data_IF_960786270426
#
_entry.id   IF_960786270426
#
_cell.length_a   1.000
_cell.length_b   1.000
_cell.length_c   1.000
_cell.angle_alpha   90.00
_cell.angle_beta   90.00
_cell.angle_gamma   90.00
#
_symmetry.space_group_name_H-M   'P 1'
#
loop_
_entity.id
_entity.type
_entity.pdbx_description
1 polymer ?
#
# COMPACT_ATOMS: atom_id res chain seq x y z
N UNK A 1 16.76 12.41 4.78
CA UNK A 1 15.69 11.85 5.47
C UNK A 1 15.99 10.42 5.00
N UNK A 2 16.22 9.32 4.82
CA UNK A 2 16.63 8.20 4.40
C UNK A 2 14.93 7.38 3.97
N UNK A 3 15.01 6.80 3.16
CA UNK A 3 13.41 6.31 2.03
C UNK A 3 12.64 5.26 3.03
N UNK A 4 13.59 4.51 3.93
CA UNK A 4 12.81 3.55 5.07
C UNK A 4 12.28 4.37 5.42
N UNK A 5 12.84 5.66 6.25
CA UNK A 5 11.96 6.10 7.32
C UNK A 5 10.23 6.74 6.26
N UNK A 6 10.19 7.03 5.17
CA UNK A 6 9.06 7.51 3.90
C UNK A 6 7.97 6.31 4.12
N UNK A 7 8.70 4.92 3.98
CA UNK A 7 7.67 3.77 4.19
C UNK A 7 6.97 3.68 4.88
N UNK A 8 7.90 3.68 6.13
CA UNK A 8 7.11 3.96 8.04
C UNK A 8 5.76 4.89 8.03
N UNK A 9 6.63 6.31 7.17
CA UNK A 9 4.95 7.28 7.56
C UNK A 9 4.06 7.10 6.96
N UNK A 10 4.23 6.30 5.94
CA UNK A 10 2.84 5.36 4.81
C UNK A 10 1.86 4.35 5.96
N UNK A 11 2.49 3.21 6.94
CA UNK A 11 1.93 2.39 7.44
C UNK A 11 1.47 3.33 8.46
N UNK A 12 1.87 4.35 9.19
CA UNK A 12 1.14 5.17 9.93
C UNK A 12 0.25 6.12 9.43
N UNK A 13 -0.16 6.15 8.59
CA UNK A 13 -1.32 6.77 7.66
C UNK A 13 -2.38 5.65 7.64
N UNK A 14 -2.55 4.50 7.16
CA UNK A 14 -3.28 3.50 7.25
C UNK A 14 -3.53 3.11 8.28
N UNK A 15 -2.45 2.97 9.73
CA UNK A 15 -3.22 2.97 11.07
C UNK A 15 -3.97 3.92 11.62
N UNK A 16 -3.75 4.88 11.65
CA UNK A 16 -4.51 5.92 12.06
C UNK A 16 -5.64 5.99 11.28
N UNK A 17 -5.76 5.95 10.48
CA UNK A 17 -7.30 5.77 9.70
C UNK A 17 -8.09 4.53 9.96
N UNK A 18 -7.91 3.63 10.19
CA UNK A 18 -8.03 2.51 10.90
C UNK A 18 -8.37 2.70 12.39
N UNK A 19 -7.69 3.50 13.08
CA UNK A 19 -7.93 3.59 14.28
C UNK A 19 -8.99 4.28 14.74
N UNK A 20 -8.68 5.15 13.62
CA UNK A 20 -10.40 5.70 13.95
C UNK A 20 -11.70 5.57 13.35
N UNK A 21 -11.59 4.24 13.03
CA UNK A 21 -12.80 3.58 12.96
C UNK A 21 -13.59 2.22 13.29
N UNK A 22 -12.64 1.70 14.42
CA UNK A 22 -13.23 -0.07 14.65
C UNK A 22 -14.37 0.20 16.06
N UNK A 23 -15.40 0.43 16.08
CA UNK A 23 -16.11 -0.89 16.62
C UNK A 23 -17.08 -1.82 16.50
N UNK A 24 -16.98 -3.25 17.22
CA UNK A 24 -17.80 -4.18 16.72
C UNK A 24 -16.74 -4.97 15.51
N UNK A 25 -17.66 -6.58 16.17
CA UNK A 25 -17.57 -7.58 15.06
C UNK A 25 -18.44 -7.72 13.63
N UNK A 26 -18.25 -7.22 12.84
CA UNK A 26 -18.60 -7.25 11.75
C UNK A 26 -17.73 -7.02 10.51
N UNK A 27 -18.09 -7.60 8.91
CA UNK A 27 -17.20 -7.68 8.46
C UNK A 27 -16.59 -6.91 7.50
N UNK A 28 -15.12 -6.96 7.63
CA UNK A 28 -13.98 -6.00 7.85
C UNK A 28 -13.67 -5.29 6.38
N UNK A 29 -14.55 -4.19 6.15
CA UNK A 29 -14.66 -3.10 5.51
C UNK A 29 -13.87 -2.29 6.80
N UNK A 30 -12.40 -1.96 5.74
CA UNK A 30 -11.83 -1.12 6.64
C UNK A 30 -12.88 0.64 6.82
N UNK A 31 -12.94 0.64 8.53
CA UNK A 31 -13.99 1.76 8.44
C UNK A 31 -13.19 3.13 8.09
N UNK A 32 -13.40 3.78 7.39
CA UNK A 32 -12.88 5.14 6.97
C UNK A 32 -13.38 6.18 7.99
N UNK A 33 -12.89 7.18 7.94
CA UNK A 33 -12.89 8.57 8.59
C UNK A 33 -14.35 8.96 7.84
N UNK A 34 -15.13 9.53 8.93
CA UNK A 34 -16.62 9.99 8.16
C UNK A 34 -16.34 11.29 7.20
N UNK A 35 -17.12 10.91 6.21
CA UNK A 35 -17.04 12.08 5.09
C UNK A 35 -15.98 11.66 4.28
N UNK A 36 -14.92 10.35 4.40
CA UNK A 36 -14.23 10.02 3.42
C UNK A 36 -15.13 9.54 2.26
N UNK A 37 -14.37 9.85 1.14
CA UNK A 37 -14.83 8.94 -0.44
C UNK A 37 -13.53 8.17 -1.29
N UNK A 38 -14.26 7.03 -1.41
CA UNK A 38 -13.05 5.98 -2.75
C UNK A 38 -13.54 6.31 -3.87
N UNK A 39 -12.48 6.18 -4.76
CA UNK A 39 -12.44 5.66 -5.75
C UNK A 39 -11.72 4.73 -6.28
N UNK A 40 -11.65 3.77 -7.24
CA UNK A 40 -11.21 2.68 -7.84
C UNK A 40 -9.98 3.43 -8.81
N UNK A 41 -8.04 3.08 -8.49
CA UNK A 41 -7.54 3.81 -9.20
C UNK A 41 -7.42 2.65 -10.42
N UNK A 42 -6.81 1.53 -10.32
CA UNK A 42 -7.09 0.39 -10.85
C UNK A 42 -7.72 -1.20 -10.39
N UNK A 43 -7.48 -2.28 -11.15
CA UNK A 43 -7.16 -3.73 -10.82
C UNK A 43 -6.08 -4.14 -10.86
N UNK A 44 -5.95 -5.17 -10.40
CA UNK A 44 -5.00 -6.69 -10.47
C UNK A 44 -5.88 -7.65 -10.41
N UNK A 45 -5.69 -8.48 -11.67
CA UNK A 45 -6.05 -10.11 -11.61
C UNK A 45 -4.90 -10.87 -11.08
N UNK A 46 -4.97 -11.76 -10.87
CA UNK A 46 -3.87 -12.33 -10.05
C UNK A 46 -4.18 -13.74 -9.65
N UNK A 47 -3.23 -14.21 -10.35
CA UNK A 47 -3.46 -16.30 -10.17
C UNK A 47 -2.50 -16.70 -8.71
N UNK A 48 -1.93 -17.35 -7.91
CA UNK A 48 -1.69 -17.53 -6.85
C UNK A 48 -1.75 -18.88 -6.97
N UNK A 49 -1.91 -19.90 -8.19
CA UNK A 49 -2.31 -21.50 -8.08
C UNK A 49 -3.48 -21.81 -7.53
N UNK A 50 -4.60 -20.89 -7.14
CA UNK A 50 -5.90 -20.71 -5.90
C UNK A 50 -7.02 -20.59 -7.25
N UNK A 51 -6.60 -20.14 -8.38
CA UNK A 51 -7.52 -19.75 -9.14
C UNK A 51 -7.17 -17.88 -9.48
N UNK A 52 -7.61 -17.21 -10.62
CA UNK A 52 -7.93 -15.92 -10.69
C UNK A 52 -8.84 -14.70 -9.58
N UNK A 53 -8.29 -14.41 -8.72
CA UNK A 53 -8.27 -13.06 -8.27
C UNK A 53 -8.56 -11.65 -8.24
N UNK A 54 -9.76 -11.24 -8.78
CA UNK A 54 -9.49 -9.54 -8.91
C UNK A 54 -9.36 -9.10 -7.28
N UNK A 55 -8.13 -7.76 -7.57
CA UNK A 55 -8.32 -6.67 -6.85
C UNK A 55 -8.09 -5.76 -6.99
N UNK A 56 -8.68 -4.44 -6.18
CA UNK A 56 -9.18 -3.38 -6.52
C UNK A 56 -7.83 -2.52 -5.88
N UNK A 57 -7.22 -1.57 -6.61
CA UNK A 57 -6.12 -0.34 -5.98
C UNK A 57 -7.52 0.72 -6.06
N UNK A 58 -7.11 1.62 -4.34
CA UNK A 58 -8.08 2.47 -4.26
C UNK A 58 -7.22 4.02 -4.27
N UNK A 59 -8.12 4.90 -4.59
CA UNK A 59 -7.76 6.71 -3.85
C UNK A 59 -8.60 6.75 -3.36
N UNK A 60 -8.43 7.27 -1.65
CA UNK A 60 -9.65 7.86 -0.84
C UNK A 60 -9.19 9.52 -0.18
N UNK A 61 -10.13 10.12 -0.53
CA UNK A 61 -9.93 11.43 -0.42
C UNK A 61 -10.77 11.45 0.94
N UNK A 62 -9.42 11.88 1.85
CA UNK A 62 -10.14 12.20 3.32
C UNK A 62 -10.46 13.69 3.69
N UNK A 63 -11.49 13.58 4.84
CA UNK A 63 -12.35 15.41 5.00
C UNK A 63 -11.59 15.79 5.16
N UNK A 64 -11.74 17.23 4.77
CA UNK A 64 -10.89 18.33 5.17
C UNK A 64 -11.07 18.81 6.79
N UNK A 65 -11.98 18.36 7.96
CA UNK A 65 -11.83 18.46 9.52
C UNK A 65 -11.61 16.88 9.95
N UNK A 66 -10.49 16.23 9.16
CA UNK A 66 -9.51 14.76 9.61
C UNK A 66 -9.18 15.20 10.80
N UNK A 67 -8.59 16.57 11.21
CA UNK A 67 -7.75 17.14 12.21
C UNK A 67 -8.65 16.92 13.41
N UNK A 68 -9.95 17.41 13.05
CA UNK A 68 -11.50 17.91 14.23
C UNK A 68 -11.83 16.25 15.12
N UNK A 69 -12.16 15.52 13.90
CA UNK A 69 -12.55 14.18 14.11
C UNK A 69 -11.52 13.40 14.79
N UNK A 70 -10.05 13.71 14.50
CA UNK A 70 -8.91 13.31 15.30
C UNK A 70 -8.99 14.00 16.57
N UNK A 71 -8.97 15.13 16.79
CA UNK A 71 -8.72 15.74 18.28
C UNK A 71 -10.49 15.50 19.36
N UNK A 72 -11.30 15.11 18.73
CA UNK A 72 -12.60 14.53 19.41
C UNK A 72 -12.12 13.33 19.88
N UNK A 73 -12.00 12.32 19.20
CA UNK A 73 -11.54 11.01 19.45
C UNK A 73 -10.54 11.01 20.52
N UNK A 74 -9.50 11.64 20.46
CA UNK A 74 -8.65 11.37 21.28
C UNK A 74 -8.64 12.05 22.94
N UNK A 75 -10.11 12.73 22.82
CA UNK A 75 -10.49 12.96 24.11
C UNK A 75 -10.89 11.72 24.43
N UNK A 76 -11.34 10.78 24.43
CA UNK A 76 -12.51 9.17 24.49
C UNK A 76 -11.24 8.41 25.01
N UNK A 77 -12.22 7.67 26.04
CA UNK A 77 -11.15 6.54 26.64
C UNK A 77 -10.61 5.28 25.49
N UNK A 78 -11.70 5.25 24.33
CA UNK A 78 -11.19 4.39 23.16
C UNK A 78 -10.22 5.20 22.53
N UNK A 79 -10.33 6.18 22.18
CA UNK A 79 -9.40 6.56 20.78
C UNK A 79 -7.61 6.72 22.03
N UNK A 80 -7.83 6.96 23.39
CA UNK A 80 -6.47 6.82 24.08
C UNK A 80 -6.04 5.49 24.06
N UNK A 81 -6.72 4.03 24.28
CA UNK A 81 -6.49 3.15 24.27
C UNK A 81 -6.48 2.66 22.90
N UNK A 82 -6.73 3.40 21.96
CA UNK A 82 -6.45 2.74 20.59
C UNK A 82 -4.75 3.28 20.01
N UNK A 83 -4.85 4.84 20.95
CA UNK A 83 -3.03 5.15 20.51
C UNK A 83 -2.04 4.28 21.52
N UNK A 84 -2.45 4.06 22.94
CA UNK A 84 -1.93 3.16 23.57
C UNK A 84 -1.20 1.39 22.96
N UNK A 85 -2.33 1.40 22.02
CA UNK A 85 -2.22 -0.10 21.38
C UNK A 85 -1.61 -0.06 20.09
N UNK A 86 -1.70 1.13 19.78
CA UNK A 86 -0.55 1.45 18.47
C UNK A 86 0.55 1.63 18.93
N UNK A 87 1.16 2.30 20.11
CA UNK A 87 2.15 2.48 20.38
C UNK A 87 2.82 1.52 20.70
N UNK A 88 2.32 0.58 21.62
CA UNK A 88 2.97 -0.69 21.96
C UNK A 88 3.40 -1.39 20.46
N UNK A 89 2.76 -1.35 19.69
CA UNK A 89 2.79 -1.60 18.12
C UNK A 89 3.93 -1.55 17.75
N UNK A 90 3.85 -0.04 17.60
CA UNK A 90 4.98 0.36 17.02
C UNK A 90 6.50 0.30 17.33
N UNK A 91 6.74 0.64 19.22
CA UNK A 91 7.51 0.24 19.81
C UNK A 91 8.02 -1.11 19.46
N UNK A 92 7.58 -1.78 19.43
CA UNK A 92 7.35 -3.42 19.31
C UNK A 92 8.18 -3.92 17.69
N UNK A 93 7.52 -3.08 16.52
CA UNK A 93 8.15 -3.18 15.58
C UNK A 93 9.36 -2.57 14.91
N UNK A 94 9.42 -1.15 15.60
CA UNK A 94 10.19 0.25 14.96
C UNK A 94 11.41 0.45 16.26
N UNK A 95 11.20 0.11 17.48
CA UNK A 95 12.02 0.77 18.82
C UNK A 95 11.47 2.00 19.01
N UNK A 96 10.21 2.47 18.33
CA UNK A 96 10.21 3.89 18.46
C UNK A 96 8.29 3.93 18.57
N UNK A 97 8.07 4.88 19.60
CA UNK A 97 6.59 4.91 20.18
C UNK A 97 5.74 5.91 19.05
N UNK A 98 4.79 5.85 19.15
CA UNK A 98 3.57 6.73 18.89
C UNK A 98 2.60 7.33 19.52
N UNK A 99 2.46 8.61 19.58
CA UNK A 99 2.30 9.64 20.48
C UNK A 99 0.13 9.98 20.49
N UNK A 100 0.02 10.77 21.24
CA UNK A 100 -1.27 11.31 20.44
C UNK A 100 -0.97 12.85 19.41
N UNK A 101 -0.25 12.86 20.34
CA UNK A 101 0.24 14.43 19.12
C UNK A 101 1.02 13.82 17.83
N UNK A 102 1.55 12.70 17.26
CA UNK A 102 1.70 12.43 16.52
C UNK A 102 0.20 11.89 15.38
N UNK A 103 -0.49 10.92 15.99
CA UNK A 103 -1.80 10.73 15.21
C UNK A 103 -2.44 12.10 15.57
N UNK A 104 -2.39 13.19 15.81
CA UNK A 104 -3.26 14.67 15.49
C UNK A 104 -1.65 15.22 14.15
N UNK A 105 -1.50 15.51 14.64
CA UNK A 105 -0.01 16.00 13.19
C UNK A 105 -0.30 15.48 11.63
N UNK A 106 -0.37 13.98 11.87
CA UNK A 106 -0.84 12.82 10.63
C UNK A 106 -2.20 13.46 10.60
N UNK A 107 -3.11 13.37 10.96
CA UNK A 107 -4.51 14.01 10.44
C UNK A 107 -4.73 15.15 10.02
N UNK A 108 -3.93 15.89 10.80
CA UNK A 108 -4.15 17.38 10.12
C UNK A 108 -3.22 17.73 8.66
N UNK A 109 -2.05 16.86 8.71
CA UNK A 109 -1.65 16.82 7.65
C UNK A 109 -2.34 15.92 6.43
N UNK A 110 -2.66 15.30 6.87
CA UNK A 110 -3.70 14.87 5.52
C UNK A 110 -5.20 14.90 5.53
N UNK A 111 -5.71 15.88 6.19
CA UNK A 111 -7.21 16.89 6.02
C UNK A 111 -7.49 17.17 4.60
N UNK A 112 -8.56 16.67 3.79
CA UNK A 112 -8.91 16.85 2.51
C UNK A 112 -7.73 16.52 1.29
N UNK A 113 -7.22 15.39 1.76
CA UNK A 113 -6.13 15.35 0.82
C UNK A 113 -6.42 13.76 0.38
N UNK A 114 -6.40 13.56 -1.22
CA UNK A 114 -6.09 11.85 -1.56
C UNK A 114 -4.98 11.39 -1.01
N UNK A 115 -5.19 10.36 -0.45
CA UNK A 115 -4.24 9.18 -0.11
C UNK A 115 -4.42 8.53 -1.25
N UNK A 116 -3.23 7.77 -2.37
CA UNK A 116 -3.25 6.74 -3.02
C UNK A 116 -2.35 5.49 -2.77
N UNK A 117 -3.12 4.39 -3.11
CA UNK A 117 -2.33 3.01 -2.74
C UNK A 117 -1.71 2.48 -3.65
N UNK A 118 -1.76 3.10 -4.95
CA UNK A 118 -0.74 2.71 -6.26
C UNK A 118 -0.27 4.17 -6.37
N UNK A 119 1.13 5.05 -7.05
CA UNK A 119 1.72 5.77 -7.28
C UNK A 119 3.09 5.76 -8.00
N UNK A 120 3.71 6.21 -8.59
CA UNK A 120 4.96 6.51 -9.52
C UNK A 120 5.33 7.93 -8.24
N UNK A 121 6.70 7.63 -8.63
CA UNK A 121 7.49 8.80 -7.86
C UNK A 121 9.32 8.46 -8.86
N UNK A 122 9.69 9.99 -8.98
CA UNK A 122 10.90 10.14 -9.61
C UNK A 122 11.90 9.40 -8.57
N UNK A 123 12.97 8.96 -8.79
CA UNK A 123 14.40 8.22 -8.09
C UNK A 123 15.39 9.26 -8.53
N UNK A 124 16.03 10.65 -8.25
CA UNK A 124 16.76 10.84 -8.74
C UNK A 124 17.92 9.94 -9.15
N UNK A 125 18.35 9.21 -7.77
CA UNK A 125 20.10 8.22 -7.75
C UNK A 125 20.27 7.05 -8.60
N UNK A 126 19.24 7.51 -9.29
CA UNK A 126 18.99 6.43 -10.33
C UNK A 126 18.37 6.43 -11.95
N UNK A 127 18.15 7.59 -12.22
CA UNK A 127 17.77 8.28 -13.37
C UNK A 127 16.51 7.55 -13.68
N UNK A 128 15.20 7.51 -13.01
CA UNK A 128 14.32 7.01 -13.31
C UNK A 128 12.86 7.18 -12.54
N UNK A 129 12.07 5.97 -12.65
CA UNK A 129 10.55 6.30 -12.09
C UNK A 129 10.62 5.06 -11.17
N UNK A 130 9.85 4.74 -9.90
CA UNK A 130 9.51 3.88 -8.89
C UNK A 130 8.00 3.90 -9.19
N UNK A 131 7.47 2.87 -9.54
CA UNK A 131 6.38 2.74 -9.93
C UNK A 131 5.88 1.65 -8.41
N UNK A 132 4.65 2.13 -8.47
CA UNK A 132 4.15 0.98 -7.35
C UNK A 132 2.48 0.83 -7.78
N UNK A 133 2.44 -0.41 -8.02
CA UNK A 133 0.77 -0.43 -7.84
C UNK A 133 0.74 -1.64 -6.73
N UNK A 134 -0.67 -1.43 -5.81
CA UNK A 134 -0.86 -2.22 -5.09
C UNK A 134 -2.38 -2.46 -4.95
N UNK A 135 -2.83 -3.50 -5.00
CA UNK A 135 -4.11 -3.78 -5.25
C UNK A 135 -4.75 -5.01 -4.02
N UNK A 136 -5.80 -4.52 -3.86
CA UNK A 136 -5.90 -5.79 -2.20
C UNK A 136 -7.63 -6.27 -2.93
N UNK A 137 -7.69 -7.14 -2.63
CA UNK A 137 -9.46 -8.28 -2.76
C UNK A 137 -9.84 -8.11 -1.11
N UNK A 138 -11.32 -7.24 -1.45
CA UNK A 138 -11.96 -7.11 -0.40
C UNK A 138 -11.94 -8.26 0.74
N UNK A 139 -11.85 -9.25 0.71
CA UNK A 139 -11.30 -10.55 1.96
C UNK A 139 -10.58 -11.35 0.97
N UNK A 140 -9.13 -11.54 1.59
CA UNK A 140 -8.19 -12.71 1.44
C UNK A 140 -6.84 -12.04 0.51
N UNK A 141 -6.16 -12.30 -0.47
CA UNK A 141 -5.09 -11.72 -1.19
C UNK A 141 -4.83 -10.14 -1.70
N UNK A 142 -3.39 -9.55 -1.69
CA UNK A 142 -3.29 -8.40 -1.49
C UNK A 142 -1.81 -8.87 -2.74
N UNK A 143 -1.74 -7.64 -4.00
CA UNK A 143 -0.38 -7.98 -4.73
C UNK A 143 0.06 -6.42 -4.93
N UNK A 144 1.07 -6.42 -4.46
CA UNK A 144 2.11 -4.98 -4.45
C UNK A 144 3.14 -5.57 -5.97
N UNK A 145 3.36 -4.59 -6.83
CA UNK A 145 4.43 -4.54 -7.93
C UNK A 145 5.05 -3.90 -7.88
N UNK A 146 6.22 -3.93 -7.25
CA UNK A 146 7.17 -2.55 -7.34
C UNK A 146 8.23 -2.73 -8.73
N UNK A 147 8.16 -1.70 -9.49
CA UNK A 147 8.95 -1.97 -10.63
C UNK A 147 9.87 -0.16 -11.21
N UNK A 148 10.76 -0.71 -11.22
CA UNK A 148 12.09 0.34 -11.68
C UNK A 148 11.56 0.45 -13.53
N UNK A 149 11.27 2.01 -13.64
CA UNK A 149 10.96 2.28 -15.01
C UNK A 149 12.47 3.34 -15.47
N UNK A 150 12.83 2.80 -16.73
CA UNK A 150 14.07 4.33 -17.22
C UNK A 150 13.00 5.54 -17.57
N UNK A 151 13.80 6.55 -17.33
CA UNK A 151 13.33 7.79 -16.97
C UNK A 151 12.75 8.31 -18.41
N UNK A 152 13.62 8.03 -19.78
CA UNK A 152 12.99 8.64 -21.10
C UNK A 152 11.80 7.57 -22.02
N UNK A 153 12.28 6.84 -21.68
CA UNK A 153 11.08 5.61 -22.39
C UNK A 153 10.53 4.49 -21.39
N UNK A 154 9.99 4.91 -20.38
CA UNK A 154 9.09 4.56 -19.27
C UNK A 154 9.16 2.73 -19.29
N UNK A 155 10.37 1.94 -20.02
CA UNK A 155 10.88 0.70 -20.09
C UNK A 155 10.62 0.43 -18.53
N UNK A 156 10.92 -1.32 -18.26
CA UNK A 156 10.85 -1.96 -16.67
C UNK A 156 12.26 -2.39 -16.82
N UNK A 157 12.96 -1.68 -15.82
CA UNK A 157 14.28 -2.12 -15.74
C UNK A 157 14.41 -3.17 -14.59
N UNK A 158 13.09 -3.49 -13.32
CA UNK A 158 13.64 -4.47 -12.44
C UNK A 158 11.99 -4.38 -11.91
N UNK A 159 11.66 -5.76 -11.79
CA UNK A 159 10.32 -5.62 -11.30
C UNK A 159 10.26 -7.19 -9.52
N UNK A 160 9.47 -6.25 -8.79
CA UNK A 160 9.61 -6.96 -7.86
C UNK A 160 8.03 -7.12 -7.39
N UNK A 161 7.36 -8.86 -7.28
CA UNK A 161 6.22 -8.78 -6.46
C UNK A 161 6.34 -9.49 -5.19
N UNK A 162 5.06 -8.85 -4.62
CA UNK A 162 5.13 -9.33 -3.36
C UNK A 162 3.66 -9.74 -3.04
N UNK A 163 3.36 -10.91 -2.67
CA UNK A 163 1.95 -11.22 -2.77
C UNK A 163 2.02 -11.78 -0.90
N UNK A 164 0.57 -11.22 -0.60
CA UNK A 164 0.04 -11.28 0.70
C UNK A 164 -1.45 -12.14 0.87
N UNK A 165 -1.07 -13.32 1.62
CA UNK A 165 -2.55 -14.28 1.46
C UNK A 165 -3.68 -13.95 2.20
N UNK A 166 -3.44 -13.22 3.03
CA UNK A 166 -4.37 -11.88 3.69
C UNK A 166 -3.93 -10.73 3.76
N UNK A 167 -4.89 -9.80 3.14
CA UNK A 167 -4.02 -8.68 2.81
C UNK A 167 -4.21 -7.04 4.51
N UNK A 168 -5.10 -8.11 5.35
CA UNK A 168 -5.09 -7.39 7.07
C UNK A 168 -3.61 -7.85 7.59
N UNK A 169 -2.80 -8.88 7.05
CA UNK A 169 -1.43 -9.38 7.67
C UNK A 169 -0.29 -8.89 6.60
N UNK A 170 0.35 -7.41 7.07
CA UNK A 170 1.02 -6.74 5.89
C UNK A 170 2.49 -7.38 6.61
N UNK A 171 2.94 -8.20 7.15
CA UNK A 171 3.94 -8.47 7.63
C UNK A 171 4.49 -9.84 7.30
N UNK A 172 3.28 -10.86 6.87
CA UNK A 172 3.54 -11.92 6.07
C UNK A 172 2.92 -12.35 4.34
N UNK A 173 4.82 -12.15 3.85
CA UNK A 173 3.89 -11.96 2.29
C UNK A 173 5.17 -13.01 1.60
N UNK A 174 4.87 -13.61 0.63
CA UNK A 174 5.83 -13.74 -0.37
C UNK A 174 6.51 -12.92 -1.01
N UNK A 175 7.49 -13.12 -1.35
CA UNK A 175 8.34 -11.90 -2.25
C UNK A 175 9.06 -12.82 -3.61
N UNK A 176 9.36 -11.46 -4.43
CA UNK A 176 10.50 -12.63 -5.36
C UNK A 176 11.69 -11.69 -4.60
N UNK A 177 12.79 -12.94 -4.68
CA UNK A 177 14.43 -12.97 -4.26
C UNK A 177 15.27 -12.08 -5.50
N UNK A 178 16.08 -12.14 -5.09
CA UNK A 178 17.23 -11.51 -5.84
C UNK A 178 17.74 -11.79 -7.02
N UNK A 179 17.72 -13.53 -6.93
CA UNK A 179 18.14 -14.48 -8.12
C UNK A 179 16.97 -15.02 -8.70
N UNK A 180 15.66 -14.65 -8.97
CA UNK A 180 14.49 -14.96 -9.48
C UNK A 180 13.66 -13.40 -9.48
N UNK A 181 14.10 -12.29 -10.29
CA UNK A 181 13.30 -10.92 -10.26
C UNK A 181 11.75 -11.56 -11.39
N UNK A 182 11.09 -10.86 -10.65
CA UNK A 182 9.65 -10.89 -11.23
C UNK A 182 9.92 -10.44 -13.19
N UNK A 183 8.98 -11.16 -13.74
CA UNK A 183 9.33 -10.40 -15.44
C UNK A 183 7.74 -9.46 -15.53
N UNK A 184 7.75 -8.95 -15.63
CA UNK A 184 6.90 -7.80 -16.02
C UNK A 184 6.78 -6.89 -17.35
N UNK A 185 6.01 -6.68 -18.05
CA UNK A 185 5.45 -6.37 -19.90
C UNK A 185 4.25 -5.24 -18.78
N UNK A 186 4.76 -3.93 -19.60
CA UNK A 186 3.81 -2.99 -19.51
C UNK A 186 3.49 -2.89 -21.17
N UNK A 187 2.03 -3.06 -21.56
CA UNK A 187 1.72 -3.06 -22.47
C UNK A 187 1.21 -1.25 -23.19
N UNK A 188 0.77 -0.55 -21.72
CA UNK A 188 1.01 0.59 -21.83
C UNK A 188 1.06 1.46 -21.25
N UNK A 189 1.31 2.27 -21.30
CA UNK A 189 1.57 3.76 -19.96
C UNK A 189 1.51 5.02 -21.21
N UNK A 190 0.94 5.85 -20.96
CA UNK A 190 0.59 6.80 -21.08
C UNK A 190 0.38 8.20 -19.70
N UNK A 191 0.46 9.58 -20.34
CA UNK A 191 0.41 10.48 -19.66
C UNK A 191 -1.57 10.83 -20.06
N UNK A 192 -2.58 10.78 -18.82
CA UNK A 192 -3.53 11.17 -19.07
C UNK A 192 -4.21 12.21 -18.20
N UNK A 193 -3.57 12.99 -17.65
CA UNK A 193 -3.56 14.24 -17.05
C UNK A 193 -2.25 14.88 -16.18
N UNK A 194 -2.33 16.35 -15.72
CA UNK A 194 -1.56 16.58 -15.04
C UNK A 194 -0.50 15.96 -13.93
N UNK A 195 0.60 15.14 -14.48
CA UNK A 195 1.42 14.13 -13.15
C UNK A 195 0.20 12.88 -12.84
N UNK A 196 -0.36 12.66 -14.11
CA UNK A 196 -1.30 11.52 -13.76
C UNK A 196 -1.06 10.34 -14.69
N UNK A 197 -0.79 9.05 -14.86
CA UNK A 197 -0.62 7.91 -15.52
C UNK A 197 -1.67 7.10 -15.66
N UNK A 198 -2.04 7.04 -16.97
CA UNK A 198 -2.49 5.25 -16.99
C UNK A 198 -1.76 3.91 -17.41
N UNK A 199 -1.66 3.31 -16.74
CA UNK A 199 -0.30 2.16 -16.43
C UNK A 199 -1.77 0.26 -16.75
N UNK A 200 -0.88 -0.25 -18.08
CA UNK A 200 -1.39 -1.50 -18.20
C UNK A 200 -0.95 -2.74 -18.36
N UNK A 201 -0.93 -3.57 -18.45
CA UNK A 201 0.44 -4.87 -18.46
C UNK A 201 0.05 -6.23 -17.68
N UNK A 202 1.18 -7.00 -18.03
CA UNK A 202 1.06 -8.29 -17.64
C UNK A 202 2.48 -8.22 -16.24
N UNK A 203 2.34 -9.25 -15.38
CA UNK A 203 3.33 -10.15 -14.70
C UNK A 203 3.35 -11.41 -14.06
N UNK A 204 4.57 -11.78 -14.32
CA UNK A 204 4.62 -13.23 -13.54
C UNK A 204 6.11 -13.27 -12.29
N UNK A 205 5.75 -14.20 -11.88
CA UNK A 205 7.00 -14.24 -10.46
C UNK A 205 6.74 -15.71 -10.40
N UNK A 206 7.94 -16.49 -10.29
CA UNK A 206 8.20 -17.72 -9.96
C UNK A 206 9.20 -17.83 -8.51
N UNK A 207 8.94 -18.83 -7.80
CA UNK A 207 9.54 -19.13 -6.40
C UNK A 207 9.79 -18.14 -5.24
N UNK A 208 8.53 -17.70 -5.26
CA UNK A 208 8.32 -16.63 -4.13
C UNK A 208 8.95 -17.29 -2.88
N UNK A 209 10.13 -16.07 -2.22
CA UNK A 209 10.20 -16.90 -0.48
C UNK A 209 9.44 -15.68 0.33
N UNK A 210 9.22 -16.45 1.47
CA UNK A 210 8.85 -15.48 2.65
C UNK A 210 9.39 -14.02 2.81
N UNK A 211 9.11 -13.12 2.73
CA UNK A 211 9.72 -11.87 2.82
C UNK A 211 10.24 -11.81 4.68
N UNK A 212 11.16 -11.12 4.85
CA UNK A 212 12.27 -11.04 5.92
C UNK A 212 11.67 -11.33 7.26
N UNK A 213 10.06 -10.98 7.26
CA UNK A 213 9.13 -9.99 8.82
C UNK A 213 8.42 -11.50 8.54
N UNK A 214 7.90 -12.65 7.45
CA UNK A 214 7.45 -13.27 7.20
C UNK A 214 7.00 -14.42 8.22
N UNK A 215 6.78 -14.07 9.48
CA UNK A 215 7.18 -15.61 10.74
C UNK A 215 6.46 -16.87 10.45
N UNK A 216 5.22 -16.05 9.87
CA UNK A 216 3.94 -17.51 9.68
C UNK A 216 4.45 -18.27 8.48
N UNK A 217 5.35 -17.82 7.51
CA UNK A 217 5.79 -18.63 6.29
C UNK A 217 6.65 -18.41 6.03
N UNK A 218 7.62 -19.04 6.92
CA UNK A 218 8.85 -19.45 6.70
C UNK A 218 9.02 -20.79 6.89
N UNK A 219 9.63 -21.16 6.09
CA UNK A 219 10.24 -22.71 5.87
C UNK A 219 8.99 -22.98 4.10
N UNK A 220 7.86 -22.12 4.08
CA UNK A 220 7.12 -21.85 2.60
C UNK A 220 7.54 -21.91 1.58
N UNK A 221 7.46 -21.83 0.33
CA UNK A 221 8.03 -21.42 -0.68
C UNK A 221 5.96 -21.32 -1.58
N UNK A 222 5.83 -19.78 -2.35
CA UNK A 222 4.90 -19.81 -3.14
C UNK A 222 5.71 -19.91 -5.06
N UNK A 223 4.81 -21.07 -5.39
CA UNK A 223 5.75 -21.79 -6.54
C UNK A 223 5.56 -20.57 -7.52
N UNK A 224 4.07 -19.65 -7.76
CA UNK A 224 4.04 -19.02 -9.21
C UNK A 224 3.11 -17.81 -8.51
N UNK A 225 3.25 -17.13 -9.32
CA UNK A 225 2.37 -15.36 -9.22
C UNK A 225 1.84 -15.21 -10.46
N UNK A 226 1.05 -15.14 -11.19
CA UNK A 226 1.22 -14.29 -12.55
C UNK A 226 -0.20 -13.03 -12.58
N UNK A 227 -0.61 -12.89 -13.35
CA UNK A 227 -1.19 -11.94 -13.81
C UNK A 227 -1.45 -10.42 -14.47
N UNK A 228 -2.42 -9.88 -14.20
CA UNK A 228 -2.48 -8.27 -15.20
C UNK A 228 -3.14 -7.75 -14.48
N UNK A 229 -2.54 -6.79 -14.86
CA UNK A 229 -2.89 -4.66 -14.20
C UNK A 229 -3.55 -4.30 -15.30
N UNK A 230 -4.66 -3.04 -14.66
CA UNK A 230 -5.11 -2.34 -15.28
C UNK A 230 -5.19 -1.27 -14.56
N UNK A 231 -4.80 0.27 -14.56
CA UNK A 231 -4.63 1.28 -13.92
C UNK A 231 -4.85 2.36 -14.29
N UNK A 232 -5.97 3.37 -14.20
CA UNK A 232 -6.30 4.76 -14.93
C UNK A 232 -5.92 5.89 -14.83
N UNK A 233 -5.49 5.85 -13.10
CA UNK A 233 -5.08 7.00 -12.03
C UNK A 233 -3.99 6.06 -11.30
N UNK A 234 -2.69 6.50 -12.21
CA UNK A 234 -1.52 6.31 -11.15
C UNK A 234 -0.79 7.67 -10.87
N UNK A 235 -0.69 8.45 -9.32
CA UNK A 235 -0.26 9.91 -9.95
C UNK A 235 1.33 9.65 -9.45
N UNK A 236 2.12 10.75 -10.20
CA UNK A 236 3.64 11.29 -9.94
C UNK A 236 3.87 12.31 -8.81
N UNK A 237 3.95 11.48 -7.87
CA UNK A 237 4.52 12.10 -6.18
C UNK A 237 5.78 12.83 -6.44
N UNK A 238 5.86 14.22 -6.15
CA UNK A 238 6.69 15.16 -5.42
C UNK A 238 7.22 14.02 -4.84
N UNK A 239 9.16 14.52 -4.53
CA UNK A 239 9.65 13.67 -3.08
C UNK A 239 9.25 14.42 -2.48
#
# INVERSE_FOLDING_TARGET
MNSVQRTRLRLGVLMAAAALGATGPASAQEKLAPGSTQRVQGTIHADAGRGMVEMASRATTLPDNLGQQAAARLQTSEGQAAVQKGDARAKAATGRGVSAGDVQAIADHYAGKTVYESSMRRVPVVSGYLLTLDARAASGPRVTLDMRLNEETLAPQSANVSYYPDSKDLFNNFKTGKKAPATVRIEKIERVGDKVFAVSGSFSADDLQPGAMSKKLQGQTLPAVSGRFAFTEVPLRDQ
#
